data_IF_112870149154
#
_entry.id   IF_112870149154
#
_cell.length_a   1.000
_cell.length_b   1.000
_cell.length_c   1.000
_cell.angle_alpha   90.00
_cell.angle_beta   90.00
_cell.angle_gamma   90.00
#
_symmetry.space_group_name_H-M   'P 1'
#
loop_
_entity.id
_entity.type
_entity.pdbx_description
1 polymer ?
#
# COMPACT_ATOMS: atom_id res chain seq x y z
N UNK A 1 -75.37 35.51 24.15
CA UNK A 1 -73.91 35.42 23.33
C UNK A 1 -72.99 34.48 23.93
N UNK A 2 -72.93 33.18 22.99
CA UNK A 2 -72.48 31.82 24.05
C UNK A 2 -71.63 31.51 22.93
N UNK A 3 -69.84 31.80 23.53
CA UNK A 3 -68.92 31.14 22.55
C UNK A 3 -68.85 29.83 23.09
N UNK A 4 -68.77 29.08 21.83
CA UNK A 4 -67.98 27.64 21.83
C UNK A 4 -66.63 27.37 21.77
N UNK A 5 -65.97 26.95 22.19
CA UNK A 5 -64.23 27.01 21.91
C UNK A 5 -64.47 25.19 21.67
N UNK A 6 -63.77 24.96 20.88
CA UNK A 6 -63.46 23.49 20.17
C UNK A 6 -62.00 23.30 20.21
N UNK A 7 -62.14 22.27 21.43
CA UNK A 7 -60.37 21.52 21.16
C UNK A 7 -60.65 20.62 20.23
N UNK A 8 -59.51 20.72 19.64
CA UNK A 8 -58.92 20.15 18.81
C UNK A 8 -57.46 19.21 19.62
N UNK A 9 -57.83 17.73 19.84
CA UNK A 9 -57.12 16.82 19.73
C UNK A 9 -56.13 16.77 18.43
N UNK A 10 -54.75 17.07 18.97
CA UNK A 10 -53.93 16.19 17.95
C UNK A 10 -53.00 15.58 18.24
N UNK A 11 -53.19 14.24 17.26
CA UNK A 11 -52.96 12.87 17.62
C UNK A 11 -51.62 12.88 17.04
N UNK A 12 -50.37 12.61 18.20
CA UNK A 12 -48.93 12.68 17.15
C UNK A 12 -49.03 10.90 16.94
N UNK A 13 -48.64 10.88 15.61
CA UNK A 13 -48.42 9.65 15.73
C UNK A 13 -46.91 9.31 15.57
N UNK A 14 -46.32 8.49 16.08
CA UNK A 14 -45.02 8.27 16.52
C UNK A 14 -44.68 7.00 15.33
N UNK A 15 -44.17 7.57 14.45
CA UNK A 15 -43.58 6.61 13.19
C UNK A 15 -42.22 5.94 13.74
N UNK A 16 -42.35 4.98 14.19
CA UNK A 16 -41.17 4.23 15.15
C UNK A 16 -40.73 3.88 13.62
N UNK A 17 -39.08 5.09 13.43
CA UNK A 17 -38.57 4.24 12.36
C UNK A 17 -37.56 3.29 13.06
N UNK A 18 -37.95 1.91 13.28
CA UNK A 18 -36.41 1.41 13.71
C UNK A 18 -35.38 1.16 12.36
N UNK A 19 -34.17 2.16 12.55
CA UNK A 19 -33.06 1.99 12.58
C UNK A 19 -32.90 0.73 13.19
N UNK A 20 -32.59 -0.53 11.96
CA UNK A 20 -31.69 -1.53 11.88
C UNK A 20 -30.47 -0.43 12.08
N UNK A 21 -30.01 -0.66 12.95
CA UNK A 21 -28.86 -0.31 13.16
C UNK A 21 -27.85 -1.25 12.48
N UNK A 22 -27.15 -1.65 11.72
CA UNK A 22 -26.24 -2.06 11.30
C UNK A 22 -25.22 -2.03 12.27
N UNK A 23 -25.18 -3.06 13.29
CA UNK A 23 -23.85 -2.72 14.71
C UNK A 23 -22.79 -2.47 13.30
N UNK A 24 -22.03 -1.87 13.51
CA UNK A 24 -20.57 -1.65 13.61
C UNK A 24 -20.26 -2.72 14.48
N UNK A 25 -20.03 -4.13 14.38
CA UNK A 25 -19.28 -4.68 15.15
C UNK A 25 -18.14 -4.09 15.47
N UNK A 26 -17.19 -3.34 16.63
CA UNK A 26 -16.46 -3.23 16.74
C UNK A 26 -15.66 -4.52 17.07
N UNK A 27 -15.12 -4.74 15.70
CA UNK A 27 -13.49 -5.84 15.35
C UNK A 27 -12.53 -6.25 16.43
N UNK A 28 -13.13 -5.74 17.58
CA UNK A 28 -11.76 -5.14 18.53
C UNK A 28 -11.04 -6.88 18.82
N UNK A 29 -10.26 -7.40 17.93
CA UNK A 29 -9.84 -8.58 18.35
C UNK A 29 -9.58 -9.34 16.87
N UNK A 30 -8.75 -9.05 16.42
CA UNK A 30 -8.07 -9.86 15.41
C UNK A 30 -6.73 -10.49 16.04
N UNK A 31 -6.54 -11.11 15.50
CA UNK A 31 -5.06 -12.08 16.21
C UNK A 31 -3.71 -10.83 15.75
N UNK A 32 -3.77 -9.94 15.24
CA UNK A 32 -2.94 -8.55 15.53
C UNK A 32 -4.06 -7.45 15.57
N UNK A 33 -3.44 -6.31 16.18
CA UNK A 33 -4.00 -5.08 16.51
C UNK A 33 -4.56 -4.73 14.91
N UNK A 34 -5.69 -4.68 14.65
CA UNK A 34 -6.16 -4.78 13.06
C UNK A 34 -6.28 -3.08 13.28
N UNK A 35 -5.56 -2.45 12.59
CA UNK A 35 -5.74 -0.72 11.89
C UNK A 35 -7.01 -0.90 10.60
N UNK A 36 -8.01 -0.34 10.88
CA UNK A 36 -8.78 0.04 9.21
C UNK A 36 -7.70 0.59 8.23
N UNK A 37 -7.30 0.01 7.33
CA UNK A 37 -6.65 0.86 6.29
C UNK A 37 -7.66 1.72 5.06
N UNK A 38 -7.22 2.70 4.55
CA UNK A 38 -8.66 2.85 3.63
C UNK A 38 -8.49 2.31 2.63
N UNK A 39 -9.62 2.38 2.14
CA UNK A 39 -10.06 1.58 0.70
C UNK A 39 -9.13 2.37 -0.63
N UNK A 40 -8.77 1.58 -1.58
CA UNK A 40 -7.80 1.91 -2.40
C UNK A 40 -8.63 1.21 -3.35
N UNK A 41 -8.14 1.82 -4.59
CA UNK A 41 -7.98 1.02 -6.24
C UNK A 41 -6.97 1.91 -6.76
N UNK A 42 -5.95 0.89 -6.84
CA UNK A 42 -4.94 1.17 -8.03
C UNK A 42 -5.18 1.39 -9.44
N UNK A 43 -6.62 0.40 -10.03
CA UNK A 43 -6.53 0.63 -11.27
C UNK A 43 -5.42 -0.58 -12.38
N UNK A 44 -5.44 -0.16 -13.70
CA UNK A 44 -4.61 -0.32 -14.69
C UNK A 44 -3.13 0.65 -14.82
N UNK A 45 -2.83 1.07 -12.77
CA UNK A 45 -1.31 0.91 -12.69
C UNK A 45 -1.00 0.86 -11.80
N UNK A 46 0.60 0.71 -12.18
CA UNK A 46 2.14 -0.35 -11.93
C UNK A 46 2.52 0.48 -10.22
N UNK A 47 1.39 1.10 -9.84
CA UNK A 47 2.01 1.45 -8.26
C UNK A 47 1.41 0.79 -7.39
N UNK A 48 1.20 -0.27 -6.69
CA UNK A 48 0.85 -1.38 -5.72
C UNK A 48 1.74 -0.65 -4.40
N UNK A 49 3.31 -0.96 -4.84
CA UNK A 49 4.32 -0.65 -3.94
C UNK A 49 3.93 0.70 -3.09
N UNK A 50 3.18 1.86 -3.78
CA UNK A 50 3.35 3.08 -3.44
C UNK A 50 1.98 3.05 -2.58
N UNK A 51 1.08 1.92 -2.49
CA UNK A 51 -0.12 1.92 -2.23
C UNK A 51 0.06 1.33 -1.04
N UNK A 52 0.91 0.26 -1.25
CA UNK A 52 1.26 -0.70 0.49
C UNK A 52 1.97 0.72 1.09
N UNK A 53 3.38 1.10 0.59
CA UNK A 53 3.84 1.93 1.52
C UNK A 53 3.08 3.18 2.65
N UNK A 54 2.16 3.37 0.92
CA UNK A 54 0.88 4.55 2.09
C UNK A 54 -0.07 3.69 3.05
N UNK A 55 -0.27 3.09 2.62
CA UNK A 55 -0.80 2.01 3.79
C UNK A 55 -0.14 1.99 5.45
N UNK A 56 0.97 1.34 4.94
CA UNK A 56 1.89 0.88 6.00
C UNK A 56 2.51 2.60 6.92
N UNK A 57 2.67 3.42 6.34
CA UNK A 57 2.96 4.92 7.09
C UNK A 57 1.19 5.06 8.16
N UNK A 58 0.03 4.93 7.25
CA UNK A 58 -0.83 5.04 7.77
C UNK A 58 -1.35 3.84 9.10
N UNK A 59 -1.12 2.52 8.75
CA UNK A 59 -0.91 2.04 9.70
C UNK A 59 -0.89 2.30 11.34
N UNK A 60 0.93 2.43 11.02
CA UNK A 60 1.99 3.07 12.20
C UNK A 60 1.58 4.36 12.59
N UNK A 61 1.67 5.14 11.96
CA UNK A 61 0.77 6.42 11.88
C UNK A 61 -0.68 6.26 13.39
N UNK A 62 -1.68 5.44 12.63
CA UNK A 62 -3.04 5.22 13.43
C UNK A 62 -2.63 4.55 15.17
N UNK A 63 -1.65 3.88 14.93
CA UNK A 63 -1.34 2.93 16.11
C UNK A 63 -0.96 3.97 17.31
N UNK A 64 0.05 4.99 16.76
CA UNK A 64 0.39 6.42 17.51
C UNK A 64 -0.52 6.94 18.11
N UNK A 65 -1.35 7.32 17.43
CA UNK A 65 -2.38 7.83 17.42
C UNK A 65 -3.43 7.43 18.28
N UNK A 66 -3.63 6.29 18.26
CA UNK A 66 -4.05 5.94 18.98
C UNK A 66 -3.44 5.40 20.67
N UNK A 67 -2.67 5.83 20.94
CA UNK A 67 -1.76 5.75 22.51
C UNK A 67 -2.44 7.04 22.92
N UNK A 68 -2.95 7.73 22.51
CA UNK A 68 -3.37 9.32 22.91
C UNK A 68 -4.97 9.31 22.81
N UNK A 69 -5.86 8.56 22.00
CA UNK A 69 -7.41 8.69 21.43
C UNK A 69 -7.75 7.51 20.39
N UNK A 70 -7.97 6.27 21.64
CA UNK A 70 -8.43 5.16 21.58
C UNK A 70 -9.14 4.73 19.97
N UNK A 71 -9.95 5.57 19.60
CA UNK A 71 -10.38 5.80 18.48
C UNK A 71 -9.77 6.63 17.31
N UNK A 72 -8.85 6.77 16.61
CA UNK A 72 -8.53 7.82 16.73
C UNK A 72 -7.66 6.53 14.83
N UNK A 73 -7.72 7.32 13.53
CA UNK A 73 -7.83 6.76 12.47
C UNK A 73 -6.84 7.85 11.46
N UNK A 74 -5.54 7.09 11.24
CA UNK A 74 -4.67 8.72 10.16
C UNK A 74 -5.32 8.81 8.92
N UNK A 75 -5.46 9.89 8.76
CA UNK A 75 -5.99 10.77 7.49
C UNK A 75 -5.35 9.98 6.47
N UNK A 76 -5.82 9.72 5.56
CA UNK A 76 -5.28 8.76 4.14
C UNK A 76 -4.58 9.69 3.52
N UNK A 77 -3.10 9.15 2.77
CA UNK A 77 -2.19 9.89 2.39
C UNK A 77 -1.98 9.91 1.04
N UNK A 78 -2.53 10.72 -0.09
CA UNK A 78 -2.09 10.83 -1.20
C UNK A 78 -0.56 10.34 -2.06
N UNK A 79 -1.16 8.66 -2.95
CA UNK A 79 -0.70 7.98 -3.54
C UNK A 79 -0.41 8.76 -5.16
N UNK A 80 -1.38 9.65 -5.32
CA UNK A 80 -0.88 10.44 -6.50
C UNK A 80 0.18 11.65 -6.36
N UNK A 81 0.38 12.13 -5.39
CA UNK A 81 1.82 12.85 -4.83
C UNK A 81 2.88 11.78 -4.82
N UNK A 82 2.64 10.69 -4.38
CA UNK A 82 4.13 10.00 -4.50
C UNK A 82 4.30 9.30 -6.28
N UNK A 83 2.92 9.44 -6.25
CA UNK A 83 3.10 8.95 -8.23
C UNK A 83 3.71 10.21 -9.14
N UNK A 84 3.20 11.31 -8.44
CA UNK A 84 4.25 12.62 -9.33
C UNK A 84 5.23 12.99 -9.29
N UNK A 85 5.82 12.51 -8.08
CA UNK A 85 7.21 12.96 -7.56
C UNK A 85 7.87 11.04 -7.91
N UNK A 86 7.69 10.02 -8.31
CA UNK A 86 8.16 8.91 -8.89
C UNK A 86 8.49 9.24 -10.43
N UNK A 87 7.51 9.54 -11.21
CA UNK A 87 7.60 9.80 -12.68
C UNK A 87 8.20 10.89 -12.80
N UNK A 88 8.18 12.21 -11.64
CA UNK A 88 9.15 13.31 -11.53
C UNK A 88 10.93 12.16 -11.97
N UNK A 89 11.51 11.62 -10.74
CA UNK A 89 12.45 11.21 -10.99
C UNK A 89 13.20 10.18 -12.41
N UNK A 90 11.39 9.20 -12.55
CA UNK A 90 11.83 8.48 -13.46
C UNK A 90 12.26 9.29 -15.05
N UNK A 91 11.49 10.29 -15.10
CA UNK A 91 11.48 11.27 -16.33
C UNK A 91 13.09 11.58 -16.34
N UNK A 92 13.11 12.46 -15.41
CA UNK A 92 14.56 13.55 -15.11
C UNK A 92 15.91 12.60 -14.97
N UNK A 93 15.98 11.83 -13.91
CA UNK A 93 17.14 10.90 -13.63
C UNK A 93 17.71 9.57 -14.51
N UNK A 94 17.05 9.39 -15.49
CA UNK A 94 17.87 8.39 -16.18
C UNK A 94 17.45 7.02 -17.00
N UNK A 95 16.34 6.67 -16.08
CA UNK A 95 15.83 5.43 -17.18
C UNK A 95 15.69 5.50 -17.97
N UNK A 96 14.98 6.40 -18.83
CA UNK A 96 14.42 7.36 -19.62
C UNK A 96 15.26 7.36 -21.02
N UNK A 97 16.69 7.78 -20.36
CA UNK A 97 17.84 8.03 -21.11
C UNK A 97 17.66 6.95 -22.94
N UNK A 98 17.71 7.67 -24.03
CA UNK A 98 18.27 6.74 -25.50
C UNK A 98 16.73 5.80 -25.42
N UNK A 99 15.78 5.84 -24.84
CA UNK A 99 14.71 4.38 -25.58
C UNK A 99 13.66 5.39 -26.79
N UNK A 100 13.18 4.39 -27.23
CA UNK A 100 11.88 4.53 -27.48
C UNK A 100 10.59 5.41 -27.24
N UNK A 101 10.02 7.02 -27.46
CA UNK A 101 8.97 6.93 -26.72
C UNK A 101 8.19 6.06 -26.20
N UNK A 102 7.38 4.82 -26.59
CA UNK A 102 6.69 3.54 -26.31
C UNK A 102 7.18 3.17 -25.12
N UNK A 103 8.58 2.61 -25.22
CA UNK A 103 8.76 1.99 -23.63
C UNK A 103 9.37 2.95 -22.68
N UNK A 104 9.34 4.64 -22.83
CA UNK A 104 9.09 5.29 -21.99
C UNK A 104 7.80 5.86 -21.26
N UNK A 105 6.18 5.37 -21.98
CA UNK A 105 5.13 5.20 -21.19
C UNK A 105 5.40 3.74 -19.95
N UNK A 106 6.38 2.73 -20.74
CA UNK A 106 5.86 1.02 -19.71
C UNK A 106 7.13 1.98 -18.97
N UNK A 107 7.73 2.28 -18.68
CA UNK A 107 8.81 2.45 -17.53
C UNK A 107 7.85 3.53 -16.56
N UNK A 108 7.47 4.71 -16.90
CA UNK A 108 6.30 5.25 -15.70
C UNK A 108 5.34 4.23 -15.23
N UNK A 109 5.05 3.02 -15.15
CA UNK A 109 4.12 1.72 -14.83
C UNK A 109 5.26 0.70 -14.54
N UNK A 110 6.52 1.03 -14.75
CA UNK A 110 7.66 -0.38 -14.35
C UNK A 110 7.73 -0.63 -12.57
N UNK A 111 6.87 -0.52 -11.75
CA UNK A 111 6.87 -0.82 -10.37
C UNK A 111 8.32 0.31 -9.64
N UNK A 112 7.95 -0.09 -8.40
CA UNK A 112 9.30 -0.03 -7.58
C UNK A 112 8.82 -1.20 -6.41
N UNK A 113 9.47 -0.53 -5.14
CA UNK A 113 9.79 -1.37 -4.14
C UNK A 113 9.65 -0.48 -2.70
N UNK A 114 9.28 -1.29 -1.78
CA UNK A 114 9.02 -0.33 -0.62
C UNK A 114 10.21 0.21 -0.61
N UNK A 115 11.35 0.32 -0.73
CA UNK A 115 12.61 1.18 -0.32
C UNK A 115 13.09 2.29 -1.54
N UNK A 116 12.63 1.99 -2.82
CA UNK A 116 12.10 2.73 -3.55
C UNK A 116 11.19 4.16 -3.11
N UNK A 117 9.92 3.16 -2.57
CA UNK A 117 9.16 4.31 -1.87
C UNK A 117 9.08 5.28 -1.27
N UNK A 118 10.28 4.52 0.30
CA UNK A 118 10.30 5.48 1.38
C UNK A 118 11.65 6.63 1.27
N UNK A 119 12.49 5.80 0.31
CA UNK A 119 13.12 7.22 -0.61
C UNK A 119 12.19 8.37 -0.97
N UNK A 120 11.21 7.91 -1.96
CA UNK A 120 10.33 9.53 -2.22
C UNK A 120 9.55 10.05 -1.28
N UNK A 121 9.61 9.62 0.07
CA UNK A 121 9.02 10.00 1.42
C UNK A 121 9.69 10.26 2.25
N UNK A 122 11.06 10.18 2.60
CA UNK A 122 12.20 10.52 2.99
C UNK A 122 12.58 12.04 2.32
N UNK A 123 12.74 11.96 0.71
CA UNK A 123 12.84 13.05 -0.16
C UNK A 123 11.85 14.57 -0.06
N UNK A 124 10.72 13.80 -0.82
CA UNK A 124 9.59 14.76 -0.48
C UNK A 124 8.31 15.13 0.35
N UNK A 125 8.20 14.23 1.26
CA UNK A 125 7.46 14.49 2.56
C UNK A 125 6.27 13.22 2.11
N UNK A 126 5.19 13.66 2.88
CA UNK A 126 3.47 13.26 2.55
C UNK A 126 2.85 13.74 2.12
N UNK A 127 1.90 14.08 1.67
CA UNK A 127 0.52 14.62 1.57
C UNK A 127 -0.63 13.76 1.69
N UNK A 128 -1.57 14.79 2.42
CA UNK A 128 -2.93 14.26 2.26
C UNK A 128 -3.62 13.73 1.30
N UNK A 129 -4.63 13.05 0.72
CA UNK A 129 -5.20 13.02 0.25
C UNK A 129 -5.93 13.90 -0.41
N UNK A 130 -6.95 14.69 0.82
CA UNK A 130 -7.83 15.55 0.31
C UNK A 130 -6.89 16.82 -0.32
N UNK A 131 -5.12 16.74 0.57
CA UNK A 131 -5.11 18.30 0.14
C UNK A 131 -4.12 18.75 -1.54
N UNK A 132 -3.80 16.91 -1.42
CA UNK A 132 -3.07 17.28 -3.20
C UNK A 132 -4.05 17.41 -4.07
N UNK A 133 -5.34 16.85 -4.90
CA UNK A 133 -6.26 17.72 -5.36
C UNK A 133 -7.43 18.02 -4.98
N UNK A 134 -7.36 18.64 -3.66
CA UNK A 134 -8.98 18.78 -3.03
C UNK A 134 -10.27 18.14 -2.86
N UNK A 135 -9.49 16.23 -3.31
CA UNK A 135 -10.48 15.34 -3.27
C UNK A 135 -10.87 15.15 -1.82
N UNK A 136 -11.89 15.76 -0.91
CA UNK A 136 -12.51 15.58 0.31
C UNK A 136 -13.33 14.06 0.18
N UNK A 137 -14.09 13.71 1.07
CA UNK A 137 -15.28 12.57 1.15
C UNK A 137 -15.21 11.49 0.16
N UNK A 138 -16.37 10.83 0.41
CA UNK A 138 -16.81 10.25 -0.63
C UNK A 138 -16.65 9.89 -1.62
N UNK A 139 -15.41 8.89 -2.07
CA UNK A 139 -14.93 8.84 -3.85
C UNK A 139 -13.78 8.99 -4.09
N UNK A 140 -13.50 9.77 -2.87
CA UNK A 140 -11.69 10.59 -3.00
C UNK A 140 -10.63 9.59 -3.41
N UNK A 141 -11.01 8.25 -3.08
CA UNK A 141 -9.83 7.03 -3.61
C UNK A 141 -10.07 7.02 -5.08
N UNK A 142 -11.05 6.75 -5.18
CA UNK A 142 -11.79 6.41 -6.98
C UNK A 142 -11.25 7.81 -7.92
N UNK A 143 -11.19 8.86 -7.54
CA UNK A 143 -10.44 10.02 -7.82
C UNK A 143 -9.18 10.31 -7.91
N UNK A 144 -8.32 9.80 -6.86
CA UNK A 144 -7.23 9.88 -6.59
C UNK A 144 -6.54 9.06 -7.94
N UNK A 145 -7.10 7.79 -8.44
CA UNK A 145 -6.40 6.40 -9.14
C UNK A 145 -7.02 7.19 -10.43
N UNK A 146 -8.29 7.65 -10.40
CA UNK A 146 -8.55 8.05 -12.07
C UNK A 146 -7.73 9.28 -12.12
N UNK A 147 -7.16 10.26 -11.55
CA UNK A 147 -6.13 11.36 -11.98
C UNK A 147 -4.95 10.70 -12.47
N UNK A 148 -4.79 9.48 -11.51
CA UNK A 148 -2.94 8.87 -11.90
C UNK A 148 -3.53 8.56 -13.30
N UNK A 149 -4.49 7.45 -14.07
CA UNK A 149 -4.54 7.12 -15.06
C UNK A 149 -4.91 8.08 -15.95
N UNK A 150 -5.16 9.03 -15.82
CA UNK A 150 -5.08 10.50 -16.77
C UNK A 150 -3.83 10.95 -16.83
N UNK A 151 -3.04 11.67 -16.05
CA UNK A 151 -1.86 11.74 -16.06
C UNK A 151 -1.19 11.02 -16.74
N UNK A 152 -0.90 9.49 -16.55
CA UNK A 152 -0.18 8.85 -17.44
C UNK A 152 -0.02 9.22 -19.09
N UNK A 153 -2.10 9.16 -19.66
CA UNK A 153 -2.28 9.17 -20.95
C UNK A 153 -1.67 10.54 -21.47
N UNK A 154 -2.01 11.33 -20.74
CA UNK A 154 -1.26 12.39 -20.92
C UNK A 154 0.24 13.01 -21.28
N UNK A 155 0.81 12.20 -19.88
CA UNK A 155 2.25 12.41 -20.53
C UNK A 155 3.10 11.40 -21.12
N UNK A 156 2.12 10.16 -21.83
CA UNK A 156 2.36 9.34 -23.02
C UNK A 156 2.23 10.36 -24.12
N UNK A 157 1.38 11.15 -24.36
CA UNK A 157 1.08 12.33 -25.67
C UNK A 157 2.60 12.99 -25.64
N UNK A 158 2.95 14.00 -24.18
CA UNK A 158 4.14 14.34 -24.14
C UNK A 158 5.48 13.63 -24.47
N UNK A 159 5.58 12.61 -23.48
CA UNK A 159 6.89 12.31 -24.03
C UNK A 159 6.87 11.11 -25.91
N UNK A 160 5.66 11.22 -26.21
CA UNK A 160 5.84 10.51 -27.48
C UNK A 160 5.85 11.66 -28.79
N UNK A 161 5.45 12.86 -28.58
CA UNK A 161 4.56 13.77 -29.42
C UNK A 161 5.35 15.18 -29.00
N UNK A 162 5.10 15.23 -27.57
CA UNK A 162 5.17 16.80 -27.56
C UNK A 162 6.13 17.18 -26.92
N UNK A 163 6.44 18.08 -25.62
CA UNK A 163 7.43 18.66 -24.78
C UNK A 163 8.43 17.82 -24.29
N UNK A 164 8.10 16.91 -23.95
CA UNK A 164 8.80 15.93 -23.74
C UNK A 164 9.67 14.83 -24.66
N UNK A 165 9.47 15.01 -25.59
CA UNK A 165 10.12 13.97 -26.79
C UNK A 165 11.54 13.76 -26.76
N UNK A 166 12.18 14.66 -26.55
CA UNK A 166 13.47 14.57 -26.84
C UNK A 166 14.15 14.41 -25.23
N UNK A 167 15.71 13.43 -24.78
CA UNK A 167 16.58 13.71 -23.84
C UNK A 167 16.63 14.69 -23.14
N UNK A 168 17.40 16.03 -23.57
CA UNK A 168 17.00 17.09 -23.65
C UNK A 168 16.10 18.06 -22.96
N UNK A 169 14.77 17.35 -23.76
CA UNK A 169 14.11 18.18 -22.61
C UNK A 169 13.46 17.36 -21.46
N UNK A 170 13.81 15.83 -21.26
CA UNK A 170 13.15 15.35 -20.09
C UNK A 170 14.41 15.60 -19.14
N UNK A 171 15.79 15.79 -19.46
CA UNK A 171 16.48 16.73 -18.10
C UNK A 171 16.40 17.89 -17.89
N UNK A 172 15.52 19.01 -18.38
CA UNK A 172 14.66 20.22 -18.00
C UNK A 172 13.84 20.03 -16.74
N UNK A 173 13.94 19.94 -15.41
CA UNK A 173 13.27 19.38 -14.34
C UNK A 173 12.12 20.12 -14.72
N UNK A 174 12.75 21.74 -14.86
CA UNK A 174 11.25 22.54 -14.95
C UNK A 174 10.20 22.70 -16.00
N UNK A 175 10.67 22.07 -16.89
CA UNK A 175 10.13 21.70 -18.10
C UNK A 175 9.23 20.57 -17.77
N UNK A 176 10.01 19.37 -17.44
CA UNK A 176 9.05 18.13 -16.10
C UNK A 176 7.89 18.42 -15.57
N UNK A 177 8.72 19.07 -14.79
CA UNK A 177 7.65 19.95 -13.79
C UNK A 177 6.39 20.83 -14.08
N UNK A 178 5.87 21.26 -14.86
CA UNK A 178 5.38 21.67 -15.72
C UNK A 178 4.32 20.77 -16.36
N UNK A 179 5.32 19.84 -17.19
CA UNK A 179 3.97 19.09 -17.58
C UNK A 179 3.53 18.28 -16.81
N UNK A 180 4.08 17.53 -15.47
CA UNK A 180 3.54 16.59 -14.78
C UNK A 180 2.57 17.57 -13.80
N UNK A 181 2.47 19.14 -13.37
CA UNK A 181 1.34 19.82 -13.40
C UNK A 181 0.51 19.75 -14.06
N UNK A 182 -0.02 19.75 -15.48
CA UNK A 182 -0.87 20.08 -16.21
C UNK A 182 -1.36 18.34 -16.41
N UNK A 183 -0.69 17.60 -16.41
CA UNK A 183 -0.83 16.34 -16.51
C UNK A 183 -1.65 15.42 -15.08
N UNK A 184 -1.73 16.37 -14.04
CA UNK A 184 -2.10 15.69 -13.43
C UNK A 184 -2.81 16.64 -12.70
N UNK A 185 -3.51 17.69 -13.31
CA UNK A 185 -4.27 18.73 -13.66
C UNK A 185 -4.03 19.40 -12.09
N UNK A 186 -3.23 19.94 -11.55
CA UNK A 186 -3.09 20.50 -10.90
C UNK A 186 -3.51 21.74 -10.73
N UNK A 187 -3.94 22.56 -9.52
CA UNK A 187 -4.36 23.84 -9.32
C UNK A 187 -3.13 24.44 -9.19
N UNK A 188 -3.34 26.52 -9.72
CA UNK A 188 -2.23 26.56 -9.87
C UNK A 188 -1.54 27.00 -8.49
N UNK A 189 -2.41 26.72 -7.03
CA UNK A 189 -2.14 26.75 -5.80
C UNK A 189 -1.02 25.96 -5.23
N UNK A 190 -1.48 24.83 -5.41
CA UNK A 190 -0.91 23.58 -5.06
C UNK A 190 0.10 23.14 -6.21
N UNK A 191 0.82 23.81 -7.66
CA UNK A 191 1.90 23.84 -7.98
C UNK A 191 2.57 25.07 -7.92
N UNK A 192 2.29 26.06 -7.72
CA UNK A 192 3.23 27.25 -6.78
C UNK A 192 3.82 26.82 -5.45
N UNK A 193 2.60 25.81 -4.67
CA UNK A 193 3.16 25.25 -3.20
C UNK A 193 4.12 24.27 -3.62
N UNK A 194 3.96 23.41 -4.43
CA UNK A 194 5.14 22.44 -4.61
C UNK A 194 6.54 23.15 -5.02
N UNK A 195 6.16 24.86 -6.13
CA UNK A 195 7.04 25.38 -6.27
C UNK A 195 7.94 26.00 -5.32
N UNK A 196 7.51 26.51 -4.42
CA UNK A 196 7.97 27.09 -3.12
C UNK A 196 8.52 26.50 -2.21
N UNK A 197 8.42 24.87 -2.24
CA UNK A 197 9.48 23.90 -1.10
C UNK A 197 10.63 23.32 -2.21
N UNK A 198 10.65 22.55 -3.62
CA UNK A 198 10.92 22.34 -4.29
C UNK A 198 11.87 22.97 -5.16
N UNK A 199 11.43 24.38 -5.31
CA UNK A 199 11.89 24.67 -6.69
C UNK A 199 10.87 24.75 -7.94
N UNK A 200 11.36 25.34 -8.77
CA UNK A 200 10.98 25.51 -9.93
C UNK A 200 11.60 24.02 -10.58
N UNK A 201 12.66 23.48 -10.68
CA UNK A 201 12.68 22.21 -11.30
C UNK A 201 13.03 20.59 -10.24
N UNK A 202 12.16 21.17 -9.03
CA UNK A 202 12.13 19.95 -8.18
C UNK A 202 12.99 19.66 -7.61
N UNK A 203 14.37 20.41 -7.69
CA UNK A 203 16.08 19.90 -7.28
C UNK A 203 16.23 20.21 -5.67
N UNK A 204 15.65 20.76 -4.74
CA UNK A 204 15.37 20.83 -3.60
C UNK A 204 14.74 19.81 -3.04
N UNK A 205 15.78 19.52 -1.91
CA UNK A 205 14.96 18.55 -1.06
C UNK A 205 14.11 19.13 0.22
N UNK A 206 13.44 18.40 0.49
CA UNK A 206 12.44 19.05 1.73
C UNK A 206 13.16 19.29 3.08
N UNK A 207 12.67 20.44 3.09
CA UNK A 207 12.99 20.94 4.28
C UNK A 207 12.25 21.60 5.23
N UNK A 208 11.68 21.43 6.52
CA UNK A 208 10.90 21.82 6.89
C UNK A 208 10.17 22.99 7.11
N UNK A 209 8.73 24.05 7.03
CA UNK A 209 8.65 24.93 6.67
C UNK A 209 7.68 25.05 5.40
N UNK A 210 7.19 24.20 4.64
CA UNK A 210 5.77 24.24 4.03
C UNK A 210 5.76 25.14 3.50
N UNK A 211 4.84 25.79 2.38
CA UNK A 211 4.04 26.48 1.98
C UNK A 211 2.61 25.83 2.85
N UNK A 212 1.53 27.29 3.61
CA UNK A 212 0.61 27.07 3.80
C UNK A 212 -0.55 26.60 2.98
N UNK A 213 -0.39 26.38 1.68
CA UNK A 213 -1.27 26.56 0.63
C UNK A 213 -1.44 24.76 0.43
N UNK A 214 -0.02 24.07 0.65
CA UNK A 214 0.51 22.23 0.66
C UNK A 214 0.78 21.81 1.87
N UNK A 215 0.10 21.50 2.76
CA UNK A 215 0.71 21.05 4.12
C UNK A 215 1.57 19.95 3.38
N UNK A 216 2.63 19.47 2.95
CA UNK A 216 3.85 18.87 3.18
C UNK A 216 4.30 18.09 4.22
N UNK A 217 3.41 16.53 5.25
CA UNK A 217 4.29 16.38 5.73
C UNK A 217 5.69 15.96 6.34
N UNK A 218 6.08 16.58 6.97
CA UNK A 218 8.17 16.44 7.14
C UNK A 218 7.91 14.55 7.95
N UNK A 219 8.88 13.84 7.36
CA UNK A 219 8.47 12.43 7.72
C UNK A 219 9.63 12.52 9.21
N UNK A 220 10.25 14.21 9.52
CA UNK A 220 11.31 13.75 10.49
C UNK A 220 10.44 14.26 11.75
N UNK A 221 8.67 14.87 11.40
CA UNK A 221 7.49 15.05 12.22
C UNK A 221 6.45 14.15 12.25
N UNK A 222 6.22 13.61 11.50
CA UNK A 222 5.21 12.52 11.25
C UNK A 222 6.02 11.54 12.64
N UNK A 223 4.71 11.08 13.57
CA UNK A 223 5.18 10.21 14.48
C UNK A 223 4.35 9.03 13.96
N UNK A 224 5.02 8.08 14.37
CA UNK A 224 4.49 6.43 13.76
C UNK A 224 5.07 5.74 15.31
N UNK A 225 4.15 4.32 15.33
CA UNK A 225 4.74 3.36 16.22
C UNK A 225 5.70 2.69 15.56
N UNK A 226 6.56 2.36 16.56
CA UNK A 226 7.74 1.15 16.12
C UNK A 226 7.61 0.26 16.67
N UNK A 227 7.19 -1.16 16.05
CA UNK A 227 6.93 -2.37 17.01
C UNK A 227 7.81 -2.93 17.46
N UNK A 228 8.04 -3.75 17.81
CA UNK A 228 9.68 -4.51 18.54
C UNK A 228 9.31 -5.96 19.43
N UNK A 229 9.67 -6.80 19.16
CA UNK A 229 9.93 -8.28 20.02
C UNK A 229 9.50 -8.19 20.54
N UNK A 230 10.23 -7.42 21.77
CA UNK A 230 8.94 -7.17 23.14
C UNK A 230 7.82 -6.97 22.99
N UNK A 231 7.23 -7.31 22.38
CA UNK A 231 5.31 -6.37 22.41
C UNK A 231 5.79 -4.94 22.56
N UNK A 232 7.10 -4.15 22.88
CA UNK A 232 6.75 -2.62 22.75
C UNK A 232 6.80 -1.71 21.67
N UNK A 233 6.27 -0.36 21.70
CA UNK A 233 5.74 0.46 20.31
C UNK A 233 5.99 1.79 20.53
N UNK A 234 7.52 2.05 20.78
CA UNK A 234 6.85 3.28 21.26
C UNK A 234 7.20 4.15 19.75
N UNK A 235 6.72 5.51 20.15
CA UNK A 235 6.50 6.47 19.15
C UNK A 235 7.56 7.08 19.06
N UNK A 236 7.88 6.77 17.09
CA UNK A 236 9.48 7.57 16.68
C UNK A 236 8.88 8.78 15.48
N UNK A 237 9.46 9.27 14.90
CA UNK A 237 9.37 9.73 14.02
C UNK A 237 9.43 8.46 12.49
N UNK A 238 9.18 9.05 11.76
CA UNK A 238 9.01 8.02 10.51
C UNK A 238 10.15 8.24 9.70
N UNK A 239 11.03 8.79 10.08
CA UNK A 239 12.28 8.56 9.24
C UNK A 239 13.35 7.61 10.42
N UNK A 240 13.19 7.39 11.52
CA UNK A 240 13.44 7.06 12.11
C UNK A 240 12.74 5.38 11.95
N UNK A 241 12.04 5.44 11.27
CA UNK A 241 11.07 3.90 11.45
C UNK A 241 11.47 3.48 10.08
N UNK A 242 11.78 4.29 9.01
CA UNK A 242 12.35 3.93 7.59
C UNK A 242 13.34 3.40 7.94
N UNK A 243 14.59 4.29 8.91
CA UNK A 243 15.46 4.17 9.20
C UNK A 243 17.00 4.51 7.30
N UNK A 244 18.31 4.46 8.05
CA UNK A 244 19.07 4.88 6.93
C UNK A 244 19.34 4.16 6.07
N UNK A 245 19.32 4.45 5.03
CA UNK A 245 19.91 3.39 3.49
C UNK A 245 21.49 2.85 4.07
N UNK A 246 22.14 1.34 3.85
CA UNK A 246 22.91 0.72 4.46
C UNK A 246 23.51 1.23 3.26
N UNK A 247 25.49 1.89 3.63
CA UNK A 247 26.44 2.09 2.63
C UNK A 247 26.17 1.14 1.72
N UNK A 248 26.43 1.61 0.50
CA UNK A 248 26.64 1.34 -0.81
C UNK A 248 25.70 0.05 -1.67
N UNK A 249 24.08 0.08 -0.90
CA UNK A 249 23.47 -0.96 -0.53
C UNK A 249 22.27 -0.47 -1.13
N UNK A 250 21.64 -1.95 -1.42
CA UNK A 250 19.92 -1.83 -2.04
C UNK A 250 19.33 -0.62 -1.29
N UNK A 251 18.32 0.34 -1.97
CA UNK A 251 17.00 0.99 -0.40
C UNK A 251 16.24 -0.07 0.26
N UNK A 252 16.37 -1.21 -0.20
CA UNK A 252 15.61 -2.29 0.79
C UNK A 252 15.79 -2.63 1.64
N UNK A 253 17.61 -2.19 2.13
CA UNK A 253 18.03 -2.85 3.56
C UNK A 253 18.75 -1.75 4.05
N UNK A 254 17.86 -1.47 5.45
CA UNK A 254 18.10 -0.17 6.48
C UNK A 254 18.52 -0.51 7.43
N UNK A 255 19.24 1.00 8.28
CA UNK A 255 19.72 0.64 9.21
C UNK A 255 19.12 1.61 10.51
N UNK A 256 18.71 1.30 11.25
CA UNK A 256 19.11 2.03 12.70
C UNK A 256 17.98 0.98 13.94
N UNK A 257 17.84 1.71 14.84
CA UNK A 257 17.22 0.82 16.25
C UNK A 257 15.77 0.60 15.87
N UNK A 258 14.66 1.55 15.08
CA UNK A 258 13.73 1.14 14.29
C UNK A 258 13.40 0.79 12.85
N UNK A 259 14.54 0.46 12.48
CA UNK A 259 14.45 0.44 10.77
C UNK A 259 13.93 -1.13 10.31
N UNK A 260 13.51 -0.78 8.85
CA UNK A 260 12.84 -2.30 8.48
C UNK A 260 13.66 -2.26 7.29
N UNK A 261 13.52 -3.56 6.75
CA UNK A 261 14.76 -4.60 5.99
C UNK A 261 13.75 -5.20 5.22
N UNK A 262 13.86 -5.37 3.79
CA UNK A 262 13.25 -6.18 2.88
C UNK A 262 13.97 -7.76 3.28
N UNK A 263 13.42 -8.55 3.15
CA UNK A 263 13.84 -10.15 3.20
C UNK A 263 13.53 -10.99 2.37
N UNK A 264 14.05 -11.10 1.22
CA UNK A 264 13.82 -12.01 0.55
C UNK A 264 13.52 -13.65 0.34
N UNK A 265 12.24 -14.41 0.10
CA UNK A 265 11.84 -15.93 0.47
C UNK A 265 13.13 -16.62 -0.48
N UNK A 266 13.61 -17.21 0.67
CA UNK A 266 14.84 -18.03 0.12
C UNK A 266 14.91 -19.52 0.82
N UNK A 267 13.96 -19.49 1.50
CA UNK A 267 13.58 -21.04 2.34
C UNK A 267 13.48 -22.37 1.14
N UNK A 268 13.89 -23.40 1.55
CA UNK A 268 14.32 -24.77 0.51
C UNK A 268 13.70 -25.70 1.46
N UNK A 269 13.18 -26.06 2.50
CA UNK A 269 12.83 -26.89 3.21
C UNK A 269 11.68 -26.33 4.11
N UNK A 270 10.56 -27.81 4.57
CA UNK A 270 9.48 -27.07 5.30
C UNK A 270 9.88 -26.51 6.67
N UNK A 271 10.68 -27.01 7.10
CA UNK A 271 11.23 -26.21 8.51
C UNK A 271 12.32 -24.91 8.38
N UNK A 272 12.76 -24.20 6.90
CA UNK A 272 13.07 -23.10 6.68
C UNK A 272 11.93 -21.86 6.66
N UNK A 273 11.25 -22.82 5.61
CA UNK A 273 9.68 -21.87 5.56
C UNK A 273 8.55 -21.21 7.04
N UNK A 274 8.67 -22.80 8.25
CA UNK A 274 8.25 -22.14 9.37
C UNK A 274 9.24 -21.33 10.01
N UNK A 275 10.45 -21.47 9.90
CA UNK A 275 11.27 -20.15 10.30
C UNK A 275 10.85 -18.88 10.15
N UNK A 276 10.68 -18.50 9.05
CA UNK A 276 10.48 -17.54 7.92
C UNK A 276 8.88 -17.07 8.62
N UNK A 277 8.00 -17.74 8.15
CA UNK A 277 6.83 -17.86 8.65
C UNK A 277 7.02 -17.13 10.24
N UNK A 278 7.52 -18.27 10.90
CA UNK A 278 7.14 -17.57 12.61
C UNK A 278 7.77 -16.01 12.85
N UNK A 279 8.90 -15.39 12.03
CA UNK A 279 9.30 -14.37 12.11
C UNK A 279 8.16 -13.01 11.77
N UNK A 280 7.11 -13.13 10.65
CA UNK A 280 6.03 -12.90 10.24
C UNK A 280 5.00 -12.88 11.39
N UNK A 281 5.02 -13.91 11.45
CA UNK A 281 4.14 -14.09 12.67
C UNK A 281 3.92 -13.43 14.26
N UNK A 282 5.86 -13.55 14.48
CA UNK A 282 5.63 -12.48 15.65
C UNK A 282 5.55 -11.23 15.23
N UNK A 283 6.00 -10.22 14.07
CA UNK A 283 6.13 -9.02 13.73
C UNK A 283 4.72 -8.59 13.77
N UNK A 284 3.50 -9.53 12.96
CA UNK A 284 1.92 -9.48 12.86
C UNK A 284 1.60 -9.24 14.06
N UNK A 285 2.29 -10.08 15.36
CA UNK A 285 1.49 -10.26 17.10
C UNK A 285 2.10 -9.54 17.88
N UNK A 286 3.39 -8.46 17.32
CA UNK A 286 3.75 -7.00 18.09
C UNK A 286 2.85 -5.80 16.82
N UNK A 287 1.98 -6.01 16.23
CA UNK A 287 1.25 -5.05 15.67
C UNK A 287 1.60 -4.57 14.61
N UNK A 288 2.71 -5.00 13.51
CA UNK A 288 3.78 -4.55 12.42
C UNK A 288 2.38 -4.99 11.63
N UNK A 289 2.19 -3.97 10.49
CA UNK A 289 1.47 -4.28 9.08
C UNK A 289 3.08 -4.27 8.27
N UNK A 290 2.72 -5.58 7.52
CA UNK A 290 3.85 -5.61 6.89
C UNK A 290 3.93 -5.68 4.97
N UNK A 291 5.18 -4.56 4.88
CA UNK A 291 4.86 -5.03 2.78
C UNK A 291 5.54 -5.99 2.67
N UNK A 292 4.78 -6.65 1.89
CA UNK A 292 5.22 -7.65 1.41
C UNK A 292 5.00 -7.89 -0.30
N UNK A 293 6.05 -8.51 -1.05
CA UNK A 293 5.86 -8.97 -2.65
C UNK A 293 5.74 -10.11 -2.23
N UNK A 294 4.51 -10.95 -3.68
CA UNK A 294 4.21 -12.01 -3.99
C UNK A 294 3.64 -11.53 -5.48
N UNK A 295 3.64 -13.01 -6.67
CA UNK A 295 3.17 -13.25 -8.02
C UNK A 295 1.81 -13.11 -8.03
N UNK A 296 1.00 -12.50 -8.86
CA UNK A 296 0.13 -11.86 -9.23
C UNK A 296 -0.20 -12.30 -10.34
N UNK A 297 -0.51 -13.36 -11.08
CA UNK A 297 -1.25 -13.85 -12.47
C UNK A 297 -2.64 -12.95 -12.44
N UNK A 298 -3.15 -12.50 -13.51
CA UNK A 298 -4.50 -11.64 -13.27
C UNK A 298 -5.59 -12.69 -13.95
N UNK A 299 -5.02 -14.17 -13.80
CA UNK A 299 -6.33 -14.95 -13.79
C UNK A 299 -6.36 -15.90 -12.81
N UNK A 300 -5.80 -15.13 -11.34
CA UNK A 300 -5.76 -16.21 -10.16
C UNK A 300 -6.34 -15.62 -8.78
N UNK A 301 -7.35 -14.68 -9.48
CA UNK A 301 -8.75 -13.98 -8.61
C UNK A 301 -9.80 -13.96 -9.55
N UNK A 302 -9.93 -14.62 -10.36
CA UNK A 302 -11.15 -14.97 -11.28
C UNK A 302 -12.74 -14.87 -11.03
N UNK A 303 -12.73 -15.36 -9.94
CA UNK A 303 -14.23 -14.88 -8.98
C UNK A 303 -14.33 -14.04 -8.67
N UNK A 304 -13.12 -13.10 -8.02
CA UNK A 304 -13.42 -11.49 -7.26
C UNK A 304 -13.54 -12.06 -5.52
N UNK A 305 -12.94 -13.10 -5.45
CA UNK A 305 -13.10 -13.35 -4.03
C UNK A 305 -12.12 -13.06 -3.19
N UNK A 306 -11.06 -13.04 -3.80
CA UNK A 306 -9.35 -11.92 -2.90
C UNK A 306 -9.10 -13.71 -2.39
N UNK A 307 -9.52 -14.75 -2.84
CA UNK A 307 -8.81 -16.03 -2.29
C UNK A 307 -7.81 -16.52 -3.37
N UNK A 308 -6.10 -16.79 -3.00
CA UNK A 308 -5.13 -17.25 -3.75
C UNK A 308 -4.97 -18.57 -2.90
N UNK A 309 -5.87 -19.10 -3.46
CA UNK A 309 -5.54 -20.66 -2.79
C UNK A 309 -4.18 -21.87 -3.38
N UNK A 310 -4.40 -21.61 -4.73
CA UNK A 310 -3.27 -22.25 -5.39
C UNK A 310 -2.86 -21.63 -6.44
N UNK A 311 -1.42 -22.06 -7.10
CA UNK A 311 -1.08 -21.31 -8.75
C UNK A 311 -2.09 -22.24 -9.93
N UNK A 312 -2.46 -21.16 -10.68
CA UNK A 312 -3.31 -21.75 -11.89
C UNK A 312 -2.32 -22.92 -12.79
N UNK A 313 -3.33 -23.90 -13.13
CA UNK A 313 -2.66 -24.90 -13.31
C UNK A 313 -2.15 -24.54 -15.03
N UNK A 314 -2.74 -23.63 -15.49
CA UNK A 314 -2.51 -23.37 -16.77
C UNK A 314 -2.04 -21.73 -16.68
N UNK A 315 -0.88 -21.24 -16.93
CA UNK A 315 -0.72 -19.73 -17.72
C UNK A 315 -1.41 -19.74 -18.76
N UNK A 316 -2.64 -18.61 -18.98
CA UNK A 316 -3.40 -18.40 -20.05
C UNK A 316 -1.98 -18.04 -20.74
N UNK A 317 -2.72 -17.82 -22.36
CA UNK A 317 -1.35 -17.61 -23.50
C UNK A 317 -1.28 -15.82 -23.25
N UNK A 318 -2.08 -15.13 -22.51
CA UNK A 318 -2.12 -13.92 -22.34
C UNK A 318 -1.81 -13.51 -20.75
N UNK A 319 -1.66 -14.30 -19.79
CA UNK A 319 -1.88 -14.09 -18.17
C UNK A 319 -0.29 -13.20 -18.19
N UNK A 320 -0.38 -11.84 -17.92
CA UNK A 320 0.91 -11.00 -17.72
C UNK A 320 0.93 -11.32 -15.66
N UNK A 321 2.18 -12.18 -15.50
CA UNK A 321 2.13 -12.47 -14.15
C UNK A 321 2.94 -11.08 -13.71
N UNK A 322 2.78 -10.71 -12.67
CA UNK A 322 3.39 -9.31 -12.14
C UNK A 322 3.63 -9.47 -10.74
N UNK A 323 5.30 -8.83 -10.44
CA UNK A 323 5.17 -8.68 -8.28
C UNK A 323 4.16 -7.83 -8.12
N UNK A 324 3.61 -8.20 -7.43
CA UNK A 324 2.12 -7.47 -6.33
C UNK A 324 2.78 -7.10 -5.16
N UNK A 325 2.82 -5.75 -4.74
CA UNK A 325 3.09 -4.86 -3.34
C UNK A 325 2.02 -5.22 -2.26
N UNK A 326 1.42 -5.72 -1.42
CA UNK A 326 0.61 -5.47 -0.53
C UNK A 326 0.99 -5.36 1.13
N UNK A 327 0.09 -4.92 1.54
CA UNK A 327 0.13 -4.92 3.24
C UNK A 327 -0.26 -5.89 3.90
N UNK A 328 0.43 -6.65 3.93
CA UNK A 328 -0.03 -8.29 5.23
C UNK A 328 -0.25 -7.90 6.37
N UNK A 329 -1.44 -8.15 7.19
CA UNK A 329 -2.05 -7.55 8.16
C UNK A 329 -2.61 -8.37 9.45
N UNK A 330 -2.43 -9.98 8.54
CA UNK A 330 -3.31 -10.75 9.52
C UNK A 330 -3.00 -12.53 9.06
N UNK A 331 -3.29 -13.48 9.71
CA UNK A 331 -3.37 -14.89 9.21
C UNK A 331 -4.13 -15.45 9.41
N UNK A 332 -4.35 -17.04 9.22
CA UNK A 332 -5.21 -18.00 9.59
C UNK A 332 -4.39 -18.95 9.93
N UNK A 333 -4.28 -19.79 11.15
CA UNK A 333 -3.27 -21.02 11.31
C UNK A 333 -4.02 -21.93 11.96
N UNK A 334 -3.92 -23.34 11.82
CA UNK A 334 -4.46 -24.47 12.36
C UNK A 334 -3.63 -25.54 12.90
N UNK A 335 -4.20 -26.59 14.25
CA UNK A 335 -2.93 -27.39 14.81
C UNK A 335 -2.12 -26.63 16.22
N UNK A 336 -3.14 -25.06 16.46
CA UNK A 336 -2.12 -24.39 17.69
C UNK A 336 -2.70 -25.31 19.01
N UNK A 337 -1.59 -25.92 19.10
CA UNK A 337 -1.46 -26.55 20.73
C UNK A 337 -2.67 -25.67 21.37
N UNK A 338 -2.88 -26.21 22.00
CA UNK A 338 -4.70 -26.25 23.16
C UNK A 338 -5.24 -25.45 22.27
N UNK A 339 -5.42 -24.87 21.38
CA UNK A 339 -6.12 -23.86 20.68
C UNK A 339 -6.90 -24.38 19.61
N UNK A 340 -6.26 -25.28 18.63
CA UNK A 340 -7.15 -25.87 17.74
C UNK A 340 -6.72 -24.86 16.96
N UNK A 341 -7.60 -23.90 16.23
CA UNK A 341 -7.29 -22.78 15.07
C UNK A 341 -7.33 -21.40 15.75
N UNK A 342 -6.69 -20.67 14.81
CA UNK A 342 -6.72 -19.51 14.88
C UNK A 342 -7.49 -19.09 13.79
N UNK A 343 -8.49 -18.20 13.71
CA UNK A 343 -8.99 -17.34 12.36
C UNK A 343 -8.62 -16.01 12.46
N UNK A 344 -8.61 -15.28 11.09
CA UNK A 344 -7.92 -14.45 10.56
C UNK A 344 -9.36 -13.49 11.51
N UNK A 345 -9.39 -11.90 11.56
CA UNK A 345 -10.28 -11.87 12.05
C UNK A 345 -10.55 -11.67 13.46
N UNK A 346 -10.21 -12.93 14.26
CA UNK A 346 -10.84 -12.90 15.09
C UNK A 346 -9.79 -12.66 16.27
N UNK A 347 -10.68 -12.40 17.21
CA UNK A 347 -9.47 -12.01 18.89
C UNK A 347 -8.74 -13.11 19.41
N UNK A 348 -7.71 -12.98 19.22
CA UNK A 348 -6.63 -14.13 20.23
C UNK A 348 -6.01 -13.82 21.30
N UNK A 349 -5.70 -14.54 22.44
CA UNK A 349 -5.49 -14.06 23.65
C UNK A 349 -3.98 -13.93 23.03
N UNK A 350 -3.12 -13.44 24.17
CA UNK A 350 -1.51 -14.01 24.46
C UNK A 350 -1.03 -15.19 24.23
N UNK A 351 -1.92 -16.20 24.85
CA UNK A 351 -1.19 -17.46 25.01
C UNK A 351 -1.39 -18.22 23.99
N UNK A 352 -2.65 -17.84 23.12
CA UNK A 352 -2.80 -18.60 21.85
C UNK A 352 -1.67 -18.02 20.41
N UNK A 353 -1.64 -16.62 20.60
CA UNK A 353 -0.29 -16.23 20.22
C UNK A 353 0.74 -16.86 19.94
N UNK A 354 1.48 -17.04 21.32
CA UNK A 354 2.33 -17.74 21.53
C UNK A 354 2.58 -19.24 21.64
N UNK A 355 1.55 -19.80 21.53
CA UNK A 355 0.92 -21.22 21.06
C UNK A 355 1.16 -21.19 19.62
N UNK A 356 0.60 -20.46 19.11
CA UNK A 356 0.66 -20.48 17.31
C UNK A 356 1.89 -20.22 16.47
N UNK A 357 2.94 -19.80 17.46
CA UNK A 357 4.29 -19.55 17.36
C UNK A 357 5.23 -21.11 17.18
N UNK A 358 4.47 -22.17 17.82
CA UNK A 358 4.89 -23.95 18.13
C UNK A 358 5.21 -24.24 16.39
N UNK A 359 6.24 -24.85 16.43
CA UNK A 359 6.42 -26.08 15.16
C UNK A 359 5.44 -26.91 14.38
N UNK A 360 4.53 -27.13 15.16
CA UNK A 360 3.40 -27.91 14.85
C UNK A 360 2.12 -27.46 14.22
N UNK A 361 2.21 -26.14 14.23
CA UNK A 361 0.84 -25.09 13.83
C UNK A 361 1.29 -25.09 12.32
N UNK A 362 0.41 -25.00 11.46
CA UNK A 362 0.21 -25.04 9.94
C UNK A 362 -0.29 -23.57 9.93
N UNK A 363 0.02 -22.22 8.99
CA UNK A 363 -0.40 -21.52 8.37
C UNK A 363 -1.30 -21.84 7.61
N UNK A 364 -2.52 -21.12 7.13
CA UNK A 364 -3.27 -21.58 6.09
C UNK A 364 -3.32 -20.49 5.28
N UNK A 365 -3.55 -19.56 5.70
CA UNK A 365 -3.03 -18.02 4.82
C UNK A 365 -2.41 -17.44 5.53
N UNK A 366 -2.00 -16.07 4.89
CA UNK A 366 -1.70 -15.02 5.00
C UNK A 366 -2.59 -13.54 4.49
N UNK A 367 -3.58 -12.66 5.07
CA UNK A 367 -4.09 -11.84 4.88
C UNK A 367 -3.49 -10.28 4.43
N UNK A 368 -3.90 -9.96 3.62
CA UNK A 368 -3.38 -8.74 2.89
C UNK A 368 -4.20 -7.46 2.91
N UNK A 369 -3.99 -6.63 2.64
CA UNK A 369 -4.80 -5.53 2.41
C UNK A 369 -4.33 -5.23 0.82
N UNK A 370 -5.20 -5.52 0.26
CA UNK A 370 -4.62 -4.72 -1.13
C UNK A 370 -4.98 -3.43 -2.12
N UNK A 371 -4.63 -3.47 -2.68
CA UNK A 371 -5.29 -2.08 -3.63
C UNK A 371 -5.91 -2.25 -4.81
N UNK A 372 -6.24 -3.43 -4.85
CA UNK A 372 -7.17 -3.99 -5.91
C UNK A 372 -8.46 -4.54 -4.77
N UNK A 373 -8.91 -2.86 -3.98
CA UNK A 373 -9.82 -3.78 -2.98
C UNK A 373 -11.44 -3.45 -4.04
N UNK A 374 -12.40 -3.05 -2.69
CA UNK A 374 -13.79 -3.39 -3.20
C UNK A 374 -14.47 -2.17 -4.56
N UNK A 375 -13.60 -1.34 -4.44
CA UNK A 375 -13.40 -0.55 -5.22
C UNK A 375 -13.50 -0.79 -6.79
N UNK A 376 -12.36 -1.34 -6.93
CA UNK A 376 -11.63 -2.20 -8.38
C UNK A 376 -13.27 -3.22 -8.69
N UNK A 377 -13.11 -3.30 -10.44
CA UNK A 377 -14.41 -3.63 -11.11
C UNK A 377 -14.27 -5.38 -10.54
N UNK A 378 -15.32 -6.48 -10.56
CA UNK A 378 -15.02 -7.77 -9.92
C UNK A 378 -14.74 -7.94 -8.79
N UNK A 379 -14.31 -7.43 -7.82
CA UNK A 379 -13.47 -7.64 -6.34
C UNK A 379 -14.87 -7.70 -5.43
N UNK A 380 -14.90 -8.20 -4.82
CA UNK A 380 -16.01 -8.30 -4.03
C UNK A 380 -15.56 -8.30 -2.43
N UNK A 381 -14.22 -8.01 -1.46
CA UNK A 381 -13.50 -7.71 -0.36
C UNK A 381 -12.54 -6.64 -0.89
N UNK A 382 -12.07 -5.71 0.28
CA UNK A 382 -10.63 -5.28 0.21
C UNK A 382 -9.50 -6.50 0.90
N UNK A 383 -9.29 -7.59 0.96
CA UNK A 383 -8.56 -7.67 1.61
C UNK A 383 -8.14 -9.35 0.68
N UNK A 384 -7.29 -9.51 0.43
CA UNK A 384 -6.78 -10.67 -0.24
C UNK A 384 -6.04 -11.90 0.82
N UNK A 385 -6.65 -13.05 0.41
CA UNK A 385 -6.25 -14.21 1.77
C UNK A 385 -5.08 -15.35 0.85
N UNK A 386 -3.94 -15.26 1.04
CA UNK A 386 -3.21 -15.82 0.13
C UNK A 386 -2.29 -17.26 0.81
N UNK A 387 -2.99 -18.40 0.73
CA UNK A 387 -2.82 -19.16 0.83
C UNK A 387 -1.77 -19.83 0.58
N UNK A 388 -1.04 -20.64 2.13
CA UNK A 388 0.68 -21.10 2.18
C UNK A 388 0.76 -22.08 0.82
N UNK A 389 -0.31 -22.63 0.20
CA UNK A 389 0.07 -23.46 -0.90
C UNK A 389 0.23 -22.53 -2.62
N UNK A 390 -0.46 -21.36 -2.33
CA UNK A 390 0.28 -20.65 -3.82
C UNK A 390 0.82 -20.13 -3.22
N UNK A 391 1.26 -19.46 -2.53
CA UNK A 391 2.54 -18.55 -1.82
C UNK A 391 3.68 -19.44 -2.38
N UNK A 392 3.93 -20.82 -1.83
CA UNK A 392 4.84 -22.02 -2.13
C UNK A 392 4.88 -22.19 -3.42
N UNK A 393 3.77 -22.11 -4.00
CA UNK A 393 3.67 -22.48 -5.36
C UNK A 393 4.67 -21.59 -6.48
N UNK A 394 5.11 -23.06 -7.33
CA UNK A 394 6.34 -22.11 -8.54
C UNK A 394 5.14 -21.86 -10.02
N UNK A 395 5.51 -20.88 -10.19
CA UNK A 395 5.02 -20.06 -11.44
C UNK A 395 6.51 -19.90 -12.37
N UNK A 396 5.69 -19.81 -13.62
CA UNK A 396 6.57 -19.87 -14.54
C UNK A 396 6.16 -18.80 -15.51
N UNK A 397 7.28 -17.97 -15.49
CA UNK A 397 6.85 -16.85 -15.83
C UNK A 397 7.96 -16.80 -17.81
N UNK A 398 7.25 -16.66 -19.25
CA UNK A 398 7.99 -16.95 -20.12
C UNK A 398 8.21 -15.03 -20.78
N UNK A 399 9.31 -14.95 -21.74
CA UNK A 399 9.13 -13.81 -22.62
C UNK A 399 8.16 -13.93 -23.63
N UNK A 400 7.20 -12.69 -24.25
CA UNK A 400 5.73 -12.66 -24.68
C UNK A 400 6.14 -13.44 -26.35
N UNK A 401 5.69 -14.67 -26.38
CA UNK A 401 5.66 -15.62 -27.81
C UNK A 401 6.24 -16.67 -27.28
N UNK A 402 7.00 -17.22 -26.13
CA UNK A 402 7.66 -18.08 -25.87
C UNK A 402 6.88 -19.09 -24.98
N UNK A 403 6.69 -20.28 -25.16
CA UNK A 403 5.93 -21.46 -24.66
C UNK A 403 6.57 -22.26 -23.57
N UNK A 404 6.12 -22.47 -22.28
CA UNK A 404 6.81 -23.35 -21.64
C UNK A 404 6.56 -25.18 -22.56
N UNK A 405 8.14 -25.65 -21.78
CA UNK A 405 8.81 -25.34 -20.93
C UNK A 405 10.25 -24.61 -22.07
N UNK A 406 10.76 -23.95 -22.20
CA UNK A 406 11.47 -22.85 -22.48
C UNK A 406 12.70 -22.38 -21.38
N UNK A 407 14.05 -23.18 -22.06
CA UNK A 407 15.35 -22.16 -21.15
C UNK A 407 15.22 -20.42 -20.81
N UNK A 408 14.21 -19.87 -21.77
CA UNK A 408 13.89 -18.40 -22.27
C UNK A 408 13.07 -18.47 -20.57
N UNK A 409 12.17 -19.39 -20.23
CA UNK A 409 11.39 -19.01 -18.91
C UNK A 409 11.83 -18.73 -17.49
N UNK A 410 11.28 -18.12 -16.82
CA UNK A 410 11.93 -18.32 -15.36
C UNK A 410 10.77 -18.78 -14.76
N UNK A 411 11.77 -19.79 -13.41
CA UNK A 411 10.87 -20.16 -12.08
C UNK A 411 11.01 -19.15 -10.88
N UNK A 412 9.49 -18.61 -10.49
CA UNK A 412 9.23 -17.96 -9.23
C UNK A 412 8.84 -18.69 -8.05
N UNK A 413 8.72 -18.31 -7.00
CA UNK A 413 7.80 -18.70 -6.03
C UNK A 413 6.47 -17.42 -5.91
N UNK A 414 5.58 -17.98 -5.35
CA UNK A 414 4.57 -16.73 -5.02
C UNK A 414 4.72 -15.97 -4.15
N UNK A 415 5.79 -16.34 -3.06
CA UNK A 415 6.04 -15.34 -1.91
C UNK A 415 7.47 -14.93 -2.75
N UNK A 416 7.54 -13.52 -2.77
CA UNK A 416 9.25 -13.05 -3.08
C UNK A 416 9.54 -12.59 -1.54
N UNK A 417 9.41 -11.56 -1.09
CA UNK A 417 10.08 -11.19 -0.48
C UNK A 417 8.86 -10.54 0.78
N UNK A 418 9.08 -9.94 2.39
CA UNK A 418 8.83 -9.88 2.95
C UNK A 418 9.74 -8.28 3.99
N UNK A 419 8.65 -7.07 4.12
CA UNK A 419 9.67 -5.93 4.44
C UNK A 419 9.00 -6.35 6.36
N UNK A 420 10.10 -6.39 6.99
CA UNK A 420 10.30 -6.66 8.30
C UNK A 420 11.16 -5.66 9.39
N UNK A 421 10.13 -5.29 10.55
CA UNK A 421 11.03 -4.80 11.40
C UNK A 421 12.42 -5.23 11.81
N UNK A 422 14.11 -4.66 12.17
CA UNK A 422 14.81 -5.08 12.58
C UNK A 422 14.55 -5.82 14.05
N UNK A 423 14.95 -7.01 14.26
CA UNK A 423 15.16 -8.00 15.79
C UNK A 423 13.95 -8.77 15.15
N UNK A 424 13.22 -8.74 13.87
CA UNK A 424 12.31 -9.91 13.75
C UNK A 424 12.93 -11.13 12.50
#
# INVERSE_FOLDING_TARGET
MLRWSALAVVGALVVGCSATGASADSESGAITDRVPVAVRDQRETGNCWLFATAAWIEHHETLALRERAPDAVAEPLSVAYLDYWDWYEKITRGRLVGEAARDLVDELDSGGTWGAATELVLKYGVVRRRDFHGFGGQGAATKDATSVERAKKALATSLANGALRTEASRQNGALVRRELDAAFELSDRTSRAITEVFGKDGATNFTSGAAAALPIGSPKELLVAAPKPDGSRPVVALTELIGKRARGGNPDVRTGAHAWTSVPFTANSARETRVFFRRIQRALHAGAALPFAWFYPSNADADGSGEFRSVPEEPGDDVESVEHETLMVDYEADGVPGFGALKAGAAASPEAREAALHDDTKIRFFRAVDSYGVLHEGRRRDTSDLYVDYLLGEFVTCPKGVMPPSRHCEKHRGFVEVTLPNGF
#
